data_IF_774875178225
#
_entry.id   IF_774875178225
#
_cell.length_a   1.000
_cell.length_b   1.000
_cell.length_c   1.000
_cell.angle_alpha   90.00
_cell.angle_beta   90.00
_cell.angle_gamma   90.00
#
_symmetry.space_group_name_H-M   'P 1'
#
loop_
_entity.id
_entity.type
_entity.pdbx_description
1 polymer ?
#
# COMPACT_ATOMS: atom_id res chain seq x y z
N UNK A 1 19.07 -84.89 49.14
CA UNK A 1 19.31 -85.86 48.08
C UNK A 1 19.40 -85.50 46.46
N UNK A 2 20.63 -85.34 46.14
CA UNK A 2 20.89 -85.40 44.54
C UNK A 2 20.22 -84.53 44.02
N UNK A 3 21.40 -83.59 42.88
CA UNK A 3 22.46 -83.48 42.33
C UNK A 3 21.43 -84.01 40.79
N UNK A 4 21.84 -82.69 40.07
CA UNK A 4 22.72 -82.84 39.23
C UNK A 4 22.79 -81.33 37.90
N UNK A 5 23.62 -80.72 38.04
CA UNK A 5 24.70 -80.42 37.22
C UNK A 5 24.61 -80.89 35.71
N UNK A 6 25.26 -79.91 35.00
CA UNK A 6 25.81 -79.96 33.34
C UNK A 6 24.09 -79.49 32.41
N UNK A 7 24.62 -78.64 31.86
CA UNK A 7 25.16 -77.98 30.69
C UNK A 7 25.59 -77.41 29.91
N UNK A 8 26.47 -77.00 29.76
CA UNK A 8 27.10 -75.31 29.23
C UNK A 8 26.65 -75.62 27.92
N UNK A 9 26.76 -74.79 27.07
CA UNK A 9 26.57 -75.03 25.57
C UNK A 9 26.11 -73.31 25.04
N UNK A 10 27.55 -72.65 25.04
CA UNK A 10 27.54 -71.77 23.89
C UNK A 10 26.57 -71.76 22.66
N UNK A 11 26.34 -71.05 22.31
CA UNK A 11 25.50 -70.55 21.04
C UNK A 11 25.66 -69.07 20.92
N UNK A 12 26.92 -68.36 20.26
CA UNK A 12 26.91 -67.25 19.91
C UNK A 12 25.79 -66.98 18.83
N UNK A 13 25.56 -66.13 19.22
CA UNK A 13 24.15 -65.67 18.12
C UNK A 13 24.60 -63.88 18.14
N UNK A 14 25.35 -64.02 16.77
CA UNK A 14 26.27 -62.72 16.21
C UNK A 14 24.54 -61.55 16.12
N UNK A 15 24.70 -60.74 16.84
CA UNK A 15 23.71 -59.71 16.40
C UNK A 15 24.70 -58.75 15.80
N UNK A 16 24.08 -58.84 14.38
CA UNK A 16 23.84 -57.84 13.33
C UNK A 16 23.34 -56.28 13.49
N UNK A 17 24.12 -55.88 13.84
CA UNK A 17 24.20 -54.17 13.69
C UNK A 17 23.99 -53.91 12.83
N UNK A 18 22.78 -53.80 11.83
CA UNK A 18 22.45 -53.15 11.23
C UNK A 18 22.95 -51.35 11.44
N UNK A 19 24.25 -50.57 10.80
CA UNK A 19 23.90 -49.42 11.17
C UNK A 19 23.43 -48.91 9.97
N UNK A 20 21.91 -47.91 10.19
CA UNK A 20 21.06 -48.07 9.49
C UNK A 20 21.75 -46.26 9.00
N UNK A 21 22.60 -45.59 8.18
CA UNK A 21 22.96 -44.72 8.02
C UNK A 21 21.63 -43.58 7.52
N UNK A 22 21.45 -42.91 8.24
CA UNK A 22 20.50 -42.12 7.94
C UNK A 22 21.47 -40.50 7.48
N UNK A 23 21.51 -40.98 6.12
CA UNK A 23 21.68 -40.05 4.89
C UNK A 23 21.22 -38.45 5.20
N UNK A 24 21.39 -37.74 6.19
CA UNK A 24 21.01 -36.79 6.51
C UNK A 24 21.22 -35.85 4.73
N UNK A 25 19.94 -36.04 3.98
CA UNK A 25 19.89 -34.68 3.28
C UNK A 25 19.66 -33.62 3.55
N UNK A 26 20.85 -32.83 3.84
CA UNK A 26 21.43 -31.42 4.61
C UNK A 26 20.28 -30.51 3.02
N UNK A 27 18.80 -30.56 3.12
CA UNK A 27 18.41 -29.36 2.18
C UNK A 27 19.17 -28.16 2.84
N UNK A 28 20.10 -27.94 1.39
CA UNK A 28 20.25 -26.44 1.31
C UNK A 28 19.07 -25.68 1.21
N UNK A 29 18.50 -25.06 2.10
CA UNK A 29 17.70 -24.13 2.38
C UNK A 29 18.36 -22.95 0.68
N UNK A 30 17.93 -22.88 -0.19
CA UNK A 30 18.67 -21.82 -0.86
C UNK A 30 17.89 -20.37 -0.28
N UNK A 31 18.95 -20.31 0.65
CA UNK A 31 18.94 -18.51 1.03
C UNK A 31 18.64 -17.20 0.33
N UNK A 32 18.73 -17.39 -1.08
CA UNK A 32 18.15 -16.44 -1.92
C UNK A 32 17.08 -15.96 -2.49
N UNK A 33 16.11 -16.50 -1.63
CA UNK A 33 15.03 -15.60 -1.17
C UNK A 33 14.52 -14.61 -0.39
N UNK A 34 15.22 -13.85 -0.17
CA UNK A 34 15.10 -12.37 0.61
C UNK A 34 13.71 -11.86 -0.59
N UNK A 35 12.96 -12.73 -0.06
CA UNK A 35 11.50 -11.36 -0.39
C UNK A 35 11.66 -10.43 0.07
N UNK A 36 11.19 -9.64 -0.69
CA UNK A 36 11.40 -7.70 -0.47
C UNK A 36 10.22 -7.62 0.14
N UNK A 37 10.22 -7.68 1.66
CA UNK A 37 9.10 -7.32 2.70
C UNK A 37 8.25 -5.74 2.09
N UNK A 38 7.97 -5.98 0.43
CA UNK A 38 7.94 -4.43 0.84
C UNK A 38 7.24 -3.87 1.55
N UNK A 39 7.73 -3.34 2.52
CA UNK A 39 7.15 -2.42 3.29
C UNK A 39 5.67 -1.86 2.81
N UNK A 40 4.64 -2.12 3.32
CA UNK A 40 3.12 -1.62 3.25
C UNK A 40 3.29 0.19 3.12
N UNK A 41 2.55 0.49 2.12
CA UNK A 41 2.63 2.00 1.89
C UNK A 41 1.62 2.70 2.42
N UNK A 42 1.59 3.60 3.57
CA UNK A 42 0.63 4.74 4.17
C UNK A 42 -0.19 4.96 3.02
N UNK A 43 -1.62 4.85 2.97
CA UNK A 43 -2.12 4.85 2.44
C UNK A 43 -3.18 6.49 2.52
N UNK A 44 -3.56 7.64 2.15
CA UNK A 44 -4.65 8.55 2.58
C UNK A 44 -4.92 9.09 1.41
N UNK A 45 -6.62 9.05 1.50
CA UNK A 45 -7.01 9.97 1.03
C UNK A 45 -7.58 11.68 1.34
N UNK A 46 -7.37 12.64 0.77
CA UNK A 46 -8.28 13.73 1.18
C UNK A 46 -8.87 14.53 0.08
N UNK A 47 -10.01 14.94 0.92
CA UNK A 47 -10.91 15.65 0.64
C UNK A 47 -10.81 17.12 0.26
N UNK A 48 -11.31 17.60 -0.85
CA UNK A 48 -11.47 18.97 -1.13
C UNK A 48 -12.96 19.23 -1.75
N UNK A 49 -13.81 19.98 -0.78
CA UNK A 49 -15.14 20.40 -1.21
C UNK A 49 -15.30 21.92 -1.24
N UNK A 50 -14.39 22.59 -0.54
CA UNK A 50 -14.46 23.89 -0.29
C UNK A 50 -14.29 24.88 -1.35
N UNK A 51 -14.69 25.87 -1.46
CA UNK A 51 -14.36 27.00 -2.42
C UNK A 51 -12.84 28.16 -1.78
N UNK A 52 -12.47 27.18 -0.97
CA UNK A 52 -11.46 28.27 0.30
C UNK A 52 -9.98 28.11 -0.86
N UNK A 53 -9.10 28.84 -1.05
CA UNK A 53 -8.04 28.81 -1.31
C UNK A 53 -6.82 28.37 -0.28
N UNK A 54 -7.31 29.02 1.19
CA UNK A 54 -6.58 28.60 2.42
C UNK A 54 -6.87 26.98 2.60
N UNK A 55 -8.01 26.27 2.51
CA UNK A 55 -8.14 24.89 2.59
C UNK A 55 -7.20 24.16 1.64
N UNK A 56 -7.09 25.00 0.19
CA UNK A 56 -6.85 24.01 -1.10
C UNK A 56 -4.62 23.85 -0.66
N UNK A 57 -4.36 25.34 -0.07
CA UNK A 57 -3.58 25.56 0.20
C UNK A 57 -2.79 24.34 1.15
N UNK A 58 -3.72 24.39 2.55
CA UNK A 58 -3.57 23.32 3.83
C UNK A 58 -3.53 21.86 3.32
N UNK A 59 -4.52 21.21 2.54
CA UNK A 59 -4.36 20.03 1.83
C UNK A 59 -3.02 19.91 1.37
N UNK A 60 -2.15 20.83 0.08
CA UNK A 60 -1.38 21.02 -0.90
C UNK A 60 0.14 20.49 0.40
N UNK A 61 -0.24 21.54 1.51
CA UNK A 61 0.46 21.73 2.61
C UNK A 61 0.85 20.15 3.48
N UNK A 62 -0.24 19.64 3.63
CA UNK A 62 -0.46 18.22 4.52
C UNK A 62 -0.01 17.24 3.47
N UNK A 63 -0.29 17.40 2.28
CA UNK A 63 0.55 16.05 1.23
C UNK A 63 1.79 16.22 1.09
N UNK A 64 2.23 17.41 0.99
CA UNK A 64 3.70 17.23 1.13
C UNK A 64 4.65 17.24 2.41
N UNK A 65 3.68 17.71 3.63
CA UNK A 65 4.36 17.48 5.05
C UNK A 65 4.12 15.61 5.36
N UNK A 66 3.26 15.16 4.54
CA UNK A 66 3.25 13.42 5.05
C UNK A 66 4.08 12.89 3.87
N UNK A 67 4.61 13.08 2.90
CA UNK A 67 5.65 12.60 2.01
C UNK A 67 6.95 13.28 2.47
N UNK A 68 6.94 13.76 2.99
CA UNK A 68 8.03 14.45 3.71
C UNK A 68 8.65 13.71 5.00
N UNK A 69 7.55 13.51 5.42
CA UNK A 69 7.72 12.49 6.98
C UNK A 69 7.88 10.62 6.72
N UNK A 70 7.25 10.65 5.49
CA UNK A 70 7.35 8.99 5.30
C UNK A 70 8.17 8.36 4.12
N UNK A 71 8.61 9.64 3.73
CA UNK A 71 8.81 9.27 2.53
C UNK A 71 7.79 9.31 0.90
N UNK A 72 8.50 9.65 -0.18
CA UNK A 72 7.50 9.35 -1.61
C UNK A 72 7.28 8.24 -1.44
N UNK A 73 8.37 7.23 -1.53
CA UNK A 73 7.98 5.65 -2.20
C UNK A 73 7.24 4.83 -1.12
N UNK A 74 7.11 5.66 -0.13
CA UNK A 74 6.41 4.78 1.54
C UNK A 74 5.10 5.14 1.69
N UNK A 75 4.46 6.06 0.16
CA UNK A 75 2.62 6.61 0.68
C UNK A 75 2.50 6.70 -0.80
N UNK A 76 1.11 6.84 -0.23
CA UNK A 76 -0.03 7.13 -1.87
C UNK A 76 -1.13 7.54 -1.15
N UNK A 77 -0.90 8.43 -2.20
CA UNK A 77 -1.75 9.97 -1.33
C UNK A 77 -3.02 10.29 -2.93
N UNK A 78 -4.12 10.24 -2.68
CA UNK A 78 -5.04 11.39 -3.74
C UNK A 78 -5.37 12.38 -2.83
N UNK A 79 -5.87 13.03 -3.79
CA UNK A 79 -6.81 14.42 -3.42
C UNK A 79 -8.31 13.97 -3.97
N UNK A 80 -9.21 13.66 -3.77
CA UNK A 80 -10.53 14.10 -4.26
C UNK A 80 -11.27 15.10 -4.30
N UNK A 81 -11.06 16.24 -5.33
CA UNK A 81 -11.53 17.40 -5.41
C UNK A 81 -13.52 17.39 -5.98
N UNK A 82 -14.50 17.72 -5.35
CA UNK A 82 -15.80 17.70 -5.84
C UNK A 82 -16.51 18.86 -5.56
N UNK A 83 -17.66 18.69 -5.74
CA UNK A 83 -18.47 20.39 -5.21
C UNK A 83 -17.90 21.85 -5.87
N UNK A 84 -17.71 22.57 -4.76
CA UNK A 84 -17.32 23.78 -4.95
C UNK A 84 -15.65 23.86 -4.58
N UNK A 85 -15.02 23.07 -4.07
CA UNK A 85 -13.75 22.01 -4.46
C UNK A 85 -13.04 21.88 -5.66
N UNK A 86 -14.27 21.76 -6.74
CA UNK A 86 -13.60 21.33 -8.01
C UNK A 86 -12.39 22.72 -8.52
N UNK A 87 -12.69 23.89 -7.78
CA UNK A 87 -12.33 25.20 -8.58
C UNK A 87 -10.64 24.84 -8.18
N UNK A 88 -10.30 24.45 -7.10
CA UNK A 88 -8.94 24.32 -6.99
C UNK A 88 -8.19 23.45 -8.00
N UNK A 89 -8.43 22.99 -9.04
CA UNK A 89 -8.19 22.06 -9.92
C UNK A 89 -8.80 22.62 -11.73
N UNK A 90 -8.90 23.93 -11.64
CA UNK A 90 -9.32 24.56 -13.19
C UNK A 90 -8.52 25.61 -13.28
N UNK A 91 -8.40 25.40 -14.67
CA UNK A 91 -6.33 26.17 -15.49
C UNK A 91 -6.40 27.11 -14.85
N UNK A 92 -7.19 28.35 -14.27
CA UNK A 92 -7.12 29.17 -13.87
C UNK A 92 -7.04 29.34 -12.20
N UNK A 93 -6.40 28.47 -11.74
CA UNK A 93 -6.50 28.26 -10.05
C UNK A 93 -5.07 28.94 -9.66
N UNK A 94 -5.28 29.70 -8.27
CA UNK A 94 -4.32 30.64 -7.92
C UNK A 94 -3.33 28.93 -7.28
N UNK A 95 -3.81 28.13 -7.00
CA UNK A 95 -2.62 27.20 -6.64
C UNK A 95 -2.42 26.11 -7.83
N UNK A 96 -2.47 26.27 -8.86
CA UNK A 96 -1.83 25.32 -10.08
C UNK A 96 -0.81 24.82 -10.06
N UNK A 97 0.31 25.61 -9.94
CA UNK A 97 1.63 25.62 -10.03
C UNK A 97 1.65 24.21 -8.67
N UNK A 98 1.69 24.81 -7.75
CA UNK A 98 1.08 23.51 -6.62
C UNK A 98 0.44 22.60 -6.58
N UNK A 99 -0.22 22.65 -7.46
CA UNK A 99 -1.14 20.89 -7.66
C UNK A 99 -0.70 20.33 -8.72
N UNK A 100 0.37 21.21 -9.59
CA UNK A 100 1.02 20.42 -10.89
C UNK A 100 2.77 19.45 -9.88
N UNK A 101 2.68 20.45 -9.07
CA UNK A 101 4.31 19.78 -8.46
C UNK A 101 3.80 18.65 -7.35
N UNK A 102 2.57 18.46 -7.11
CA UNK A 102 2.36 17.30 -6.43
C UNK A 102 1.64 16.26 -7.05
N UNK A 103 1.37 16.35 -8.20
CA UNK A 103 1.14 15.47 -9.16
C UNK A 103 2.52 14.93 -9.33
N UNK A 104 3.86 15.81 -10.10
CA UNK A 104 5.13 15.69 -10.21
C UNK A 104 5.63 14.62 -9.39
N UNK A 105 5.07 14.81 -8.13
CA UNK A 105 5.47 14.33 -6.38
C UNK A 105 4.95 12.58 -6.52
N UNK A 106 3.86 12.11 -7.19
CA UNK A 106 3.10 11.05 -7.14
C UNK A 106 2.03 10.71 -7.01
N UNK A 107 1.50 12.48 -6.41
CA UNK A 107 0.08 12.07 -5.62
C UNK A 107 -0.92 11.94 -6.65
N UNK A 108 -1.51 11.42 -6.80
CA UNK A 108 -2.80 11.53 -7.59
C UNK A 108 -4.11 12.27 -6.98
N UNK A 109 -4.45 13.02 -8.22
CA UNK A 109 -5.61 14.47 -8.16
C UNK A 109 -6.44 14.15 -9.25
N UNK A 110 -7.70 13.80 -8.37
CA UNK A 110 -8.68 13.41 -9.29
C UNK A 110 -10.21 14.00 -9.10
N UNK A 111 -10.93 15.00 -10.28
CA UNK A 111 -12.00 16.16 -10.33
C UNK A 111 -12.95 14.90 -10.61
N UNK A 112 -14.58 15.23 -9.75
CA UNK A 112 -15.53 14.43 -9.92
C UNK A 112 -16.24 15.33 -10.80
N UNK A 113 -16.33 14.10 -12.27
CA UNK A 113 -17.12 14.56 -13.27
C UNK A 113 -19.07 14.75 -12.78
N UNK A 114 -19.45 14.30 -11.68
CA UNK A 114 -20.68 15.22 -11.71
C UNK A 114 -21.10 16.51 -11.37
N UNK A 115 -19.66 16.76 -10.75
CA UNK A 115 -19.10 18.01 -9.86
C UNK A 115 -19.00 19.49 -11.63
N UNK A 116 -18.41 18.67 -12.47
CA UNK A 116 -17.93 18.62 -13.93
C UNK A 116 -19.89 19.34 -14.80
N UNK A 117 -20.32 18.43 -14.61
CA UNK A 117 -21.52 18.44 -15.15
C UNK A 117 -22.22 19.03 -14.73
N UNK A 118 -22.84 19.73 -13.46
CA UNK A 118 -23.38 20.08 -12.81
C UNK A 118 -22.99 21.68 -12.80
N UNK A 119 -21.98 21.99 -13.09
CA UNK A 119 -21.68 22.74 -12.97
C UNK A 119 -20.76 23.69 -14.80
N UNK A 120 -21.09 23.01 -15.80
CA UNK A 120 -21.43 22.52 -16.97
C UNK A 120 -19.36 23.66 -17.03
N UNK A 121 -19.16 22.43 -16.55
CA UNK A 121 -17.52 22.99 -16.98
C UNK A 121 -16.90 21.63 -17.97
N UNK A 122 -16.37 21.86 -18.67
CA UNK A 122 -15.74 20.41 -19.16
C UNK A 122 -13.82 20.58 -19.17
N UNK A 123 -13.40 19.11 -19.58
CA UNK A 123 -11.86 18.80 -19.29
C UNK A 123 -11.57 19.90 -19.77
N UNK A 124 -11.52 20.67 -20.59
CA UNK A 124 -10.47 21.88 -21.57
C UNK A 124 -10.34 22.92 -20.34
N UNK A 125 -11.46 23.24 -19.33
CA UNK A 125 -11.29 24.16 -18.54
C UNK A 125 -10.61 23.48 -16.89
N UNK A 126 -10.00 22.58 -16.91
CA UNK A 126 -9.27 22.30 -15.54
C UNK A 126 -7.72 21.78 -16.01
N UNK A 127 -7.33 21.55 -15.43
CA UNK A 127 -5.35 21.69 -15.29
C UNK A 127 -5.23 20.05 -16.05
N UNK A 128 -3.86 19.99 -16.76
CA UNK A 128 -3.70 18.85 -17.33
C UNK A 128 -2.88 18.14 -16.55
N UNK A 129 -3.02 16.85 -16.54
CA UNK A 129 -2.79 15.65 -15.78
C UNK A 129 -3.28 15.28 -14.98
N UNK A 130 -4.49 15.90 -14.53
CA UNK A 130 -5.31 15.30 -13.47
C UNK A 130 -6.28 14.26 -13.49
N UNK A 131 -6.72 13.33 -13.06
CA UNK A 131 -8.11 12.11 -13.20
C UNK A 131 -9.26 12.59 -12.76
N UNK A 132 -9.73 12.07 -13.45
CA UNK A 132 -11.07 12.30 -13.41
C UNK A 132 -11.72 10.75 -12.74
N UNK A 133 -13.44 11.31 -11.89
CA UNK A 133 -13.79 9.84 -11.23
C UNK A 133 -15.61 10.54 -11.67
N UNK A 134 -16.22 9.24 -11.71
CA UNK A 134 -17.86 9.77 -12.19
C UNK A 134 -18.08 10.27 -10.97
N UNK A 135 -17.97 10.02 -9.11
CA UNK A 135 -18.45 10.20 -8.37
C UNK A 135 -17.26 10.57 -7.09
N UNK A 136 -17.33 11.71 -6.50
CA UNK A 136 -16.16 12.38 -5.48
C UNK A 136 -16.37 11.41 -4.26
N UNK A 137 -17.88 11.49 -3.97
CA UNK A 137 -18.47 10.85 -2.75
C UNK A 137 -17.86 9.26 -2.95
N UNK A 138 -18.53 8.94 -4.24
CA UNK A 138 -18.43 7.70 -4.30
C UNK A 138 -16.69 6.66 -4.56
N UNK A 139 -15.90 7.70 -4.58
CA UNK A 139 -14.50 7.79 -4.94
C UNK A 139 -13.57 7.91 -3.40
N UNK A 140 -14.21 8.86 -2.10
CA UNK A 140 -13.10 8.64 -1.33
C UNK A 140 -14.09 7.58 -0.55
N UNK A 141 -15.49 6.71 -0.58
CA UNK A 141 -15.70 5.60 0.13
C UNK A 141 -15.06 4.45 -0.35
N UNK A 142 -14.77 4.50 -1.71
CA UNK A 142 -13.90 3.18 -2.76
C UNK A 142 -12.51 2.95 -1.51
N UNK A 143 -12.02 4.30 -1.55
CA UNK A 143 -10.93 4.34 -1.33
C UNK A 143 -10.80 4.19 0.64
N UNK A 144 -11.24 4.78 1.08
CA UNK A 144 -11.73 4.03 2.60
C UNK A 144 -11.93 2.47 2.83
N UNK A 145 -12.21 1.43 1.98
CA UNK A 145 -12.90 0.01 1.60
C UNK A 145 -11.59 -0.16 1.21
N UNK A 146 -10.71 0.42 0.26
CA UNK A 146 -9.35 0.39 -0.08
C UNK A 146 -7.77 0.44 1.21
N UNK A 147 -8.86 0.70 2.47
CA UNK A 147 -7.33 1.17 3.76
C UNK A 147 -6.84 2.31 3.54
N UNK A 148 -7.54 3.10 2.58
CA UNK A 148 -7.06 4.42 2.82
C UNK A 148 -7.49 5.30 3.88
N UNK A 149 -6.91 5.94 4.87
CA UNK A 149 -6.80 6.75 5.75
C UNK A 149 -7.42 8.39 5.21
N UNK A 150 -8.93 8.55 5.55
CA UNK A 150 -9.70 9.83 5.58
C UNK A 150 -8.84 11.14 5.68
N UNK A 151 -8.84 12.23 5.27
CA UNK A 151 -8.53 13.41 6.13
C UNK A 151 -9.22 14.38 4.81
N UNK A 152 -9.98 15.46 5.82
CA UNK A 152 -10.40 16.51 5.79
C UNK A 152 -10.21 17.86 6.01
N UNK A 153 -9.09 18.46 5.25
CA UNK A 153 -8.24 19.63 5.90
C UNK A 153 -9.33 20.72 5.98
#
# INVERSE_FOLDING_TARGET
MTQNKNVVRSLLAAVLFAVASVSATAYAADASGAAHVQKAKMKVVFQVSDADPQKWNLTLNNVKNFQDAVGKENSELEIVAYGPGINMLKFESPVGSRVKDAIASGVKIVACENTLHAMKLTKDDMLPEIGYVPGGVVELAKKQMEGYAYIRP
#
